data_IF_027750482004
#
_entry.id   IF_027750482004
#
_cell.length_a   1.000
_cell.length_b   1.000
_cell.length_c   1.000
_cell.angle_alpha   90.00
_cell.angle_beta   90.00
_cell.angle_gamma   90.00
#
_symmetry.space_group_name_H-M   'P 1'
#
loop_
_entity.id
_entity.type
_entity.pdbx_description
1 polymer ?
#
# COMPACT_ATOMS: atom_id res chain seq x y z
N UNK A 1 -15.09 14.08 -11.34
CA UNK A 1 -16.26 15.33 -10.35
C UNK A 1 -15.51 15.87 -9.18
N UNK A 2 -15.71 16.97 -8.98
CA UNK A 2 -15.33 17.68 -7.74
C UNK A 2 -15.74 18.01 -6.65
N UNK A 3 -14.66 17.53 -5.64
CA UNK A 3 -15.14 17.88 -4.27
C UNK A 3 -14.62 18.85 -3.60
N UNK A 4 -15.39 19.07 -1.88
CA UNK A 4 -14.15 20.63 -1.67
C UNK A 4 -12.63 19.60 -0.68
N UNK A 5 -11.75 20.82 -0.81
CA UNK A 5 -10.57 19.70 -0.14
C UNK A 5 -11.02 19.62 1.58
N UNK A 6 -12.30 19.61 2.31
CA UNK A 6 -12.35 19.41 3.28
C UNK A 6 -13.05 18.03 3.66
N UNK A 7 -13.64 17.56 2.11
CA UNK A 7 -13.97 16.22 2.01
C UNK A 7 -12.76 15.43 1.56
N UNK A 8 -11.80 15.40 1.33
CA UNK A 8 -11.08 14.62 1.15
C UNK A 8 -10.58 13.32 1.60
N UNK A 9 -10.31 12.28 1.20
CA UNK A 9 -9.89 10.90 1.90
C UNK A 9 -8.73 10.68 1.93
N UNK A 10 -8.08 9.82 2.61
CA UNK A 10 -7.18 8.72 2.44
C UNK A 10 -7.33 7.97 1.34
N UNK A 11 -6.81 7.48 0.14
CA UNK A 11 -6.59 6.43 -0.72
C UNK A 11 -7.64 6.84 -2.30
N UNK A 12 -7.95 8.57 -2.45
CA UNK A 12 -8.28 8.86 -3.51
C UNK A 12 -7.54 9.41 -4.35
N UNK A 13 -8.10 9.25 -5.47
CA UNK A 13 -6.79 9.44 -6.26
C UNK A 13 -7.60 11.43 -7.12
N UNK A 14 -6.55 12.51 -7.29
CA UNK A 14 -7.01 13.85 -7.51
C UNK A 14 -6.08 13.92 -8.54
N UNK A 15 -6.79 15.11 -9.70
CA UNK A 15 -5.72 15.85 -10.09
C UNK A 15 -4.85 16.81 -9.40
N UNK A 16 -4.09 17.13 -9.56
CA UNK A 16 -3.28 18.53 -9.46
C UNK A 16 -1.90 18.96 -10.05
N UNK A 17 -1.63 20.28 -10.11
CA UNK A 17 -0.49 20.76 -10.77
C UNK A 17 -0.81 19.68 -12.66
N UNK A 18 -1.34 19.10 -13.26
CA UNK A 18 -1.60 18.22 -14.57
C UNK A 18 -0.86 17.53 -13.98
N UNK A 19 -1.25 16.64 -12.82
CA UNK A 19 -0.63 15.56 -12.54
C UNK A 19 -2.02 15.00 -12.11
N UNK A 20 -1.73 13.53 -11.98
CA UNK A 20 -2.78 12.57 -10.97
C UNK A 20 -1.99 12.02 -9.97
N UNK A 21 -2.68 12.39 -8.34
CA UNK A 21 -2.03 12.09 -7.39
C UNK A 21 -2.92 10.89 -6.66
N UNK A 22 -2.52 10.35 -5.68
CA UNK A 22 -3.34 9.73 -4.33
C UNK A 22 -2.65 9.94 -3.41
N UNK A 23 -3.89 10.67 -2.96
CA UNK A 23 -3.95 11.10 -1.01
C UNK A 23 -3.68 9.99 -0.02
N UNK A 24 -2.30 10.38 0.15
CA UNK A 24 -1.47 9.39 1.27
C UNK A 24 -2.48 9.92 2.45
N UNK A 25 -2.20 10.98 2.81
CA UNK A 25 -2.73 11.20 4.10
C UNK A 25 -3.72 12.79 4.34
N UNK A 26 -4.46 12.96 4.92
CA UNK A 26 -5.23 14.15 4.95
C UNK A 26 -5.78 14.70 6.46
N UNK A 27 -4.98 16.09 6.35
CA UNK A 27 -4.83 16.65 8.41
C UNK A 27 -5.98 17.82 7.69
N UNK A 28 -7.09 17.76 8.91
CA UNK A 28 -7.67 19.32 9.01
C UNK A 28 -7.41 20.04 9.93
N UNK A 29 -6.91 21.64 9.53
CA UNK A 29 -6.23 22.03 10.57
C UNK A 29 -7.48 23.26 10.59
N UNK A 30 -7.96 23.77 11.80
CA UNK A 30 -8.66 24.82 12.05
C UNK A 30 -7.92 25.66 13.25
N UNK A 31 -6.93 26.34 13.06
CA UNK A 31 -6.17 27.48 13.63
C UNK A 31 -7.25 28.40 14.35
N UNK A 32 -7.29 28.74 15.66
CA UNK A 32 -8.28 29.78 16.53
C UNK A 32 -8.96 30.82 15.77
N UNK A 33 -8.18 31.50 14.85
CA UNK A 33 -8.18 33.08 14.46
C UNK A 33 -7.74 32.89 12.96
N UNK A 34 -7.07 32.27 12.37
CA UNK A 34 -7.18 31.70 10.86
C UNK A 34 -8.10 30.93 9.99
N UNK A 35 -8.09 31.44 8.65
CA UNK A 35 -9.39 30.45 7.66
C UNK A 35 -8.53 28.72 7.90
N UNK A 36 -9.58 27.87 8.04
CA UNK A 36 -9.05 26.56 7.97
C UNK A 36 -8.56 26.07 7.05
N UNK A 37 -7.69 25.11 7.01
CA UNK A 37 -7.00 24.98 5.40
C UNK A 37 -7.23 23.20 5.76
N UNK A 38 -6.77 22.59 4.72
CA UNK A 38 -6.77 20.85 4.78
C UNK A 38 -4.99 20.40 4.24
N UNK A 39 -4.12 20.02 5.33
CA UNK A 39 -3.05 19.76 4.71
C UNK A 39 -2.70 18.29 4.10
N UNK A 40 -2.86 17.68 3.01
CA UNK A 40 -2.39 16.54 2.43
C UNK A 40 -1.04 16.17 1.79
N UNK A 41 -0.65 15.18 2.00
CA UNK A 41 0.60 14.22 1.17
C UNK A 41 -0.10 13.59 0.36
N UNK A 42 0.30 14.12 -0.75
CA UNK A 42 -0.13 13.41 -1.91
C UNK A 42 1.45 12.38 -2.75
N UNK A 43 1.23 11.58 -3.20
CA UNK A 43 2.01 10.97 -3.88
C UNK A 43 1.78 10.76 -5.82
N UNK A 44 2.60 11.00 -6.37
CA UNK A 44 2.19 10.87 -8.43
C UNK A 44 2.28 10.22 -8.45
N UNK A 45 1.52 9.34 -9.24
CA UNK A 45 1.22 8.36 -9.80
C UNK A 45 2.38 7.98 -10.97
N UNK A 46 2.89 9.41 -11.49
CA UNK A 46 3.78 9.37 -12.46
C UNK A 46 5.12 8.98 -12.14
N UNK A 47 5.65 9.97 -11.16
CA UNK A 47 6.61 9.96 -10.85
C UNK A 47 6.87 9.32 -9.65
N UNK A 48 6.09 8.59 -8.47
CA UNK A 48 6.29 7.76 -7.74
C UNK A 48 6.32 8.65 -6.32
N UNK A 49 6.85 10.02 -6.56
CA UNK A 49 7.69 11.00 -5.39
C UNK A 49 5.96 11.82 -4.27
N UNK A 50 5.99 11.56 -3.40
CA UNK A 50 5.25 12.31 -2.08
C UNK A 50 5.50 13.99 -1.89
N UNK A 51 4.56 14.14 -1.99
CA UNK A 51 4.64 15.87 -1.61
C UNK A 51 3.43 16.04 -0.80
N UNK A 52 3.95 17.06 -0.08
CA UNK A 52 2.78 17.47 1.36
C UNK A 52 2.20 19.13 0.22
N UNK A 53 0.99 19.11 0.27
CA UNK A 53 0.41 20.03 -0.05
C UNK A 53 -0.66 20.46 0.96
N UNK A 54 -1.15 21.97 0.63
CA UNK A 54 -2.11 22.62 1.89
C UNK A 54 -3.14 23.54 0.20
N UNK A 55 -4.50 22.72 1.10
CA UNK A 55 -5.53 23.20 0.50
C UNK A 55 -6.15 24.54 1.13
N UNK A 56 -7.19 25.38 0.81
CA UNK A 56 -8.31 25.85 1.36
C UNK A 56 -9.35 25.10 1.65
N UNK A 57 -9.88 25.59 2.53
CA UNK A 57 -10.82 24.33 3.13
C UNK A 57 -12.12 24.70 1.94
N UNK A 58 -12.73 25.18 1.35
CA UNK A 58 -13.26 25.37 0.16
C UNK A 58 -13.00 25.68 -1.22
N UNK A 59 -11.37 25.17 -1.45
CA UNK A 59 -11.17 24.62 -2.59
C UNK A 59 -11.37 23.33 -3.36
N UNK A 60 -11.95 23.56 -4.23
CA UNK A 60 -12.48 22.39 -5.52
C UNK A 60 -11.19 21.92 -5.91
N UNK A 61 -11.49 20.34 -5.99
CA UNK A 61 -10.76 19.66 -6.35
C UNK A 61 -10.88 18.49 -7.41
N UNK A 62 -10.67 18.50 -8.15
CA UNK A 62 -11.25 17.50 -8.91
C UNK A 62 -10.63 16.01 -9.01
N UNK A 63 -11.59 14.91 -8.37
CA UNK A 63 -11.14 13.46 -8.28
C UNK A 63 -11.00 13.33 -9.61
N UNK A 64 -10.17 11.52 -9.19
CA UNK A 64 -10.57 10.41 -10.77
C UNK A 64 -10.82 9.43 -10.48
N UNK A 65 -11.36 8.46 -11.17
CA UNK A 65 -11.82 7.42 -10.44
C UNK A 65 -11.06 6.92 -10.52
N UNK A 66 -10.84 5.78 -9.49
CA UNK A 66 -10.34 4.78 -8.95
C UNK A 66 -10.93 3.25 -9.20
N UNK A 67 -10.40 2.12 -9.63
CA UNK A 67 -10.81 0.50 -10.31
C UNK A 67 -10.05 0.08 -9.15
N UNK A 68 -10.71 -1.02 -8.29
CA UNK A 68 -10.47 -1.86 -7.39
C UNK A 68 -10.53 -3.53 -7.91
N UNK A 69 -9.22 -4.18 -7.87
CA UNK A 69 -9.57 -5.31 -8.74
C UNK A 69 -8.87 -6.17 -7.53
N UNK A 70 -8.98 -7.39 -7.29
CA UNK A 70 -8.23 -8.77 -6.74
C UNK A 70 -7.28 -9.24 -7.95
N UNK A 71 -6.12 -9.26 -7.42
CA UNK A 71 -5.01 -9.53 -7.86
C UNK A 71 -4.56 -10.89 -7.54
N UNK A 72 -3.88 -12.04 -8.63
CA UNK A 72 -2.75 -13.08 -8.00
C UNK A 72 -1.31 -12.56 -8.15
N UNK A 73 -0.79 -12.82 -7.16
CA UNK A 73 0.63 -13.20 -7.57
C UNK A 73 1.15 -14.30 -8.20
N UNK A 74 1.51 -14.10 -9.36
CA UNK A 74 2.19 -15.17 -10.24
C UNK A 74 3.63 -15.44 -10.26
N UNK A 75 4.16 -14.78 -10.49
CA UNK A 75 5.83 -14.76 -10.74
C UNK A 75 6.58 -13.66 -10.40
N UNK A 76 7.78 -14.01 -10.22
CA UNK A 76 8.83 -12.75 -10.20
C UNK A 76 9.07 -12.49 -11.36
N UNK A 77 9.78 -11.73 -12.48
CA UNK A 77 10.28 -11.23 -13.63
C UNK A 77 11.55 -10.31 -13.35
N UNK A 78 12.83 -10.75 -13.47
CA UNK A 78 14.15 -10.15 -13.05
C UNK A 78 13.67 -9.48 -11.09
N UNK A 79 13.95 -8.52 -11.11
CA UNK A 79 13.49 -7.75 -10.00
C UNK A 79 11.98 -7.19 -9.67
N UNK A 80 11.01 -7.42 -10.98
CA UNK A 80 9.86 -6.75 -10.92
C UNK A 80 9.21 -8.17 -10.36
N UNK A 81 7.53 -7.96 -9.80
CA UNK A 81 6.67 -8.92 -9.40
C UNK A 81 5.28 -8.85 -10.55
N UNK A 82 4.70 -9.90 -11.11
CA UNK A 82 3.84 -9.78 -11.85
C UNK A 82 2.98 -10.80 -11.45
N UNK A 83 1.68 -9.81 -11.67
CA UNK A 83 0.22 -10.41 -11.22
C UNK A 83 -0.85 -10.37 -12.06
N UNK A 84 -1.71 -11.39 -12.17
CA UNK A 84 -2.58 -11.85 -13.21
C UNK A 84 -4.28 -11.35 -12.18
N UNK A 85 -5.16 -10.79 -13.20
CA UNK A 85 -6.21 -10.86 -12.93
C UNK A 85 -7.25 -12.19 -13.22
N UNK A 86 -7.51 -13.32 -12.02
CA UNK A 86 -7.99 -14.58 -12.02
C UNK A 86 -9.13 -14.39 -13.22
N UNK A 87 -10.10 -13.52 -13.16
CA UNK A 87 -11.28 -13.52 -14.08
C UNK A 87 -10.90 -12.92 -15.36
N UNK A 88 -10.10 -11.89 -16.17
CA UNK A 88 -9.63 -11.39 -17.25
C UNK A 88 -8.46 -12.63 -17.83
N UNK A 89 -7.35 -12.44 -16.91
CA UNK A 89 -6.03 -13.08 -17.22
C UNK A 89 -5.44 -12.16 -17.60
N UNK A 90 -5.47 -10.64 -17.24
CA UNK A 90 -4.41 -9.78 -17.79
C UNK A 90 -3.41 -9.51 -16.78
N UNK A 91 -2.16 -9.82 -17.28
CA UNK A 91 -0.83 -9.34 -16.35
C UNK A 91 -0.76 -8.07 -16.22
N UNK A 92 -0.21 -7.79 -15.16
CA UNK A 92 0.27 -6.21 -14.05
C UNK A 92 1.72 -6.98 -13.60
N UNK A 93 2.80 -5.85 -14.29
CA UNK A 93 4.46 -5.98 -13.89
C UNK A 93 4.02 -4.92 -12.65
N UNK A 94 4.58 -4.93 -11.38
CA UNK A 94 5.24 -3.80 -10.60
C UNK A 94 6.54 -4.01 -9.86
N UNK A 95 7.09 -2.34 -9.84
CA UNK A 95 7.86 -2.58 -9.51
C UNK A 95 8.60 -3.39 -8.32
N UNK A 96 9.79 -3.27 -7.35
CA UNK A 96 9.91 -3.85 -5.86
C UNK A 96 9.62 -2.74 -5.07
N UNK A 97 9.81 -1.54 -5.66
CA UNK A 97 9.69 -0.41 -4.69
C UNK A 97 8.21 0.02 -4.48
N UNK A 98 6.97 -0.81 -5.17
CA UNK A 98 5.68 -0.12 -5.71
C UNK A 98 5.25 -1.64 -4.33
N UNK A 99 5.81 -3.05 -4.55
CA UNK A 99 5.24 -3.42 -3.62
C UNK A 99 5.55 -3.29 -2.49
N UNK A 100 6.82 -2.73 -2.15
CA UNK A 100 7.56 -2.75 -0.91
C UNK A 100 7.78 -3.99 0.67
N UNK A 101 6.94 -3.93 1.25
CA UNK A 101 7.11 -4.91 2.57
C UNK A 101 5.97 -5.71 2.09
N UNK A 102 5.01 -5.56 1.31
CA UNK A 102 4.43 -6.41 1.14
C UNK A 102 5.19 -7.83 0.10
N UNK A 103 6.26 -7.79 -0.29
CA UNK A 103 7.00 -8.90 -1.19
C UNK A 103 7.20 -10.15 0.18
N UNK A 104 7.52 -9.43 1.40
CA UNK A 104 7.60 -10.39 2.65
C UNK A 104 6.29 -11.69 3.26
N UNK A 105 5.13 -11.15 2.21
CA UNK A 105 4.00 -12.16 2.56
C UNK A 105 3.76 -12.38 1.23
N UNK A 106 3.91 -12.36 0.09
CA UNK A 106 4.12 -12.75 -1.21
C UNK A 106 4.01 -14.41 -1.44
N UNK A 107 3.32 -14.95 -1.55
CA UNK A 107 3.60 -16.32 -2.08
C UNK A 107 2.90 -16.57 -3.80
N UNK A 108 3.07 -17.67 -4.18
CA UNK A 108 2.57 -18.01 -5.15
C UNK A 108 1.18 -18.12 -5.35
N UNK A 109 0.44 -17.73 -6.12
CA UNK A 109 -1.17 -17.74 -5.79
C UNK A 109 -1.81 -16.47 -4.75
N UNK A 110 -0.80 -16.16 -4.13
CA UNK A 110 -1.41 -14.79 -3.24
C UNK A 110 -2.64 -13.75 -3.41
N UNK A 111 -3.25 -13.76 -3.19
CA UNK A 111 -4.77 -12.43 -3.35
C UNK A 111 -3.79 -11.09 -2.70
N UNK A 112 -4.03 -10.78 -3.61
CA UNK A 112 -3.50 -8.84 -3.23
C UNK A 112 -5.07 -8.16 -3.89
N UNK A 113 -5.25 -6.97 -3.15
CA UNK A 113 -6.26 -5.73 -3.53
C UNK A 113 -5.43 -4.99 -3.98
N UNK A 114 -5.67 -4.82 -5.34
CA UNK A 114 -4.70 -3.84 -6.25
C UNK A 114 -5.89 -2.34 -6.79
N UNK A 115 -5.42 -1.69 -6.35
CA UNK A 115 -6.33 -0.02 -7.03
C UNK A 115 -5.71 0.81 -7.83
N UNK A 116 -6.11 1.00 -9.27
CA UNK A 116 -5.51 1.57 -10.46
C UNK A 116 -6.67 2.39 -10.77
N UNK A 117 -5.63 3.38 -11.69
CA UNK A 117 -5.80 4.80 -12.00
C UNK A 117 -5.56 4.54 -13.49
N UNK A 118 -6.09 5.15 -14.66
CA UNK A 118 -6.32 4.80 -15.57
C UNK A 118 -5.17 3.49 -15.98
N UNK A 119 -5.12 2.26 -15.86
CA UNK A 119 -4.93 1.11 -16.10
C UNK A 119 -3.30 1.30 -15.73
N UNK A 120 -2.99 2.02 -14.80
CA UNK A 120 -2.00 2.11 -13.71
C UNK A 120 -2.00 1.99 -12.25
N UNK A 121 -1.18 0.44 -11.80
CA UNK A 121 -1.40 0.64 -10.35
C UNK A 121 -0.64 1.49 -9.62
N UNK A 122 -1.41 1.76 -8.49
CA UNK A 122 -1.18 2.64 -7.94
C UNK A 122 -1.21 3.13 -6.27
N UNK A 123 -2.13 1.37 -5.80
CA UNK A 123 -1.89 0.49 -4.64
C UNK A 123 -2.05 -0.67 -4.28
N UNK A 124 -1.12 -1.23 -3.68
CA UNK A 124 -1.29 -2.32 -3.46
C UNK A 124 -1.75 -2.63 -1.77
N UNK A 125 -2.93 -3.63 -1.47
CA UNK A 125 -3.03 -3.92 0.04
C UNK A 125 -3.28 -5.91 0.06
N UNK A 126 -2.29 -5.74 1.12
CA UNK A 126 -2.50 -7.30 1.19
C UNK A 126 -3.43 -7.71 1.93
N UNK A 127 -4.30 -9.03 2.46
CA UNK A 127 -5.23 -9.41 3.23
C UNK A 127 -4.29 -8.91 4.69
N UNK A 128 -5.59 -8.99 5.78
CA UNK A 128 -5.60 -9.32 7.43
C UNK A 128 -4.71 -9.65 7.81
N UNK A 129 -4.25 -11.21 7.08
CA UNK A 129 -3.84 -12.13 7.63
C UNK A 129 -3.35 -13.06 6.71
N UNK A 130 -1.96 -13.78 6.57
CA UNK A 130 -2.04 -14.64 5.54
C UNK A 130 -0.87 -15.97 6.56
N UNK A 131 -1.59 -17.24 5.60
CA UNK A 131 -0.60 -18.61 5.77
C UNK A 131 0.35 -18.69 4.92
N UNK A 132 1.64 -18.80 6.02
CA UNK A 132 3.49 -18.62 5.18
C UNK A 132 4.11 -20.29 5.83
N UNK A 133 4.28 -21.05 5.56
CA UNK A 133 5.20 -21.75 5.81
C UNK A 133 6.61 -21.65 6.51
N UNK A 134 6.41 -21.81 7.58
CA UNK A 134 7.90 -22.23 8.05
C UNK A 134 9.19 -22.72 7.22
N UNK A 135 10.45 -21.88 7.46
CA UNK A 135 11.02 -22.70 6.53
C UNK A 135 12.21 -22.62 7.02
N UNK A 136 12.82 -22.49 8.29
CA UNK A 136 13.39 -22.77 9.51
C UNK A 136 13.24 -22.33 10.64
N UNK A 137 13.28 -23.41 11.00
CA UNK A 137 13.01 -23.24 12.48
C UNK A 137 14.00 -23.63 13.63
N UNK A 138 15.26 -23.03 13.95
CA UNK A 138 15.84 -23.51 15.38
C UNK A 138 15.11 -24.00 16.61
N UNK A 139 16.03 -24.81 17.30
CA UNK A 139 15.09 -25.08 18.19
C UNK A 139 15.08 -24.30 19.62
N UNK A 140 14.03 -24.21 19.86
CA UNK A 140 14.04 -23.28 21.46
C UNK A 140 14.71 -24.26 22.38
N UNK A 141 15.82 -22.40 22.89
CA UNK A 141 16.64 -22.95 24.65
C UNK A 141 15.42 -22.73 25.14
N UNK A 142 15.40 -23.44 26.34
CA UNK A 142 14.65 -23.66 27.16
C UNK A 142 15.91 -22.90 28.39
N UNK A 143 15.72 -21.86 28.46
CA UNK A 143 16.74 -21.05 29.30
C UNK A 143 15.78 -20.54 30.55
N UNK A 144 16.75 -20.53 32.01
CA UNK A 144 15.91 -20.19 33.35
C UNK A 144 14.86 -19.12 33.43
N UNK A 145 14.74 -18.18 32.43
CA UNK A 145 13.03 -17.17 32.90
C UNK A 145 12.28 -17.90 32.23
N UNK A 146 11.19 -17.89 33.20
CA UNK A 146 10.12 -18.32 33.18
C UNK A 146 9.48 -17.73 32.28
N UNK A 147 9.47 -16.64 31.66
CA UNK A 147 8.38 -15.50 31.02
C UNK A 147 8.98 -15.47 29.24
N UNK A 148 8.44 -16.08 28.31
CA UNK A 148 8.49 -15.73 26.77
C UNK A 148 9.71 -16.00 26.16
N UNK A 149 9.80 -17.38 26.34
CA UNK A 149 11.13 -17.69 25.60
C UNK A 149 10.21 -17.75 24.23
N UNK A 150 10.95 -16.64 23.32
CA UNK A 150 10.85 -16.59 21.72
C UNK A 150 11.65 -17.13 20.89
N UNK A 151 11.39 -17.42 20.11
CA UNK A 151 12.68 -18.13 18.98
C UNK A 151 12.40 -17.37 17.74
N UNK A 152 13.28 -17.13 17.03
CA UNK A 152 13.33 -16.38 15.34
C UNK A 152 13.22 -17.67 14.67
N UNK A 153 12.20 -17.42 14.02
CA UNK A 153 11.91 -18.71 12.57
C UNK A 153 12.19 -17.71 11.24
N UNK A 154 12.42 -18.42 10.01
CA UNK A 154 12.41 -18.15 8.87
C UNK A 154 11.67 -18.87 8.10
N UNK A 155 10.63 -17.63 7.19
CA UNK A 155 9.46 -18.23 6.77
C UNK A 155 9.80 -18.43 4.84
N UNK A 156 8.50 -18.87 4.45
CA UNK A 156 9.23 -19.33 3.04
C UNK A 156 9.61 -18.28 1.70
N UNK A 157 8.93 -17.13 2.83
CA UNK A 157 9.81 -15.54 2.04
C UNK A 157 10.77 -15.28 1.93
N UNK A 158 11.18 -15.47 3.01
CA UNK A 158 12.76 -15.14 3.63
C UNK A 158 12.35 -14.31 4.76
N UNK A 159 11.66 -13.65 4.95
CA UNK A 159 11.08 -13.23 6.43
C UNK A 159 11.54 -14.06 8.29
N UNK A 160 12.31 -13.06 8.54
CA UNK A 160 12.01 -13.64 9.91
C UNK A 160 11.41 -12.92 11.09
N UNK A 161 10.51 -14.28 11.46
CA UNK A 161 9.68 -13.40 12.88
C UNK A 161 10.09 -14.09 13.89
N UNK A 162 9.66 -13.87 15.12
CA UNK A 162 9.76 -14.32 16.84
C UNK A 162 8.33 -14.93 17.24
N UNK A 163 8.43 -15.93 17.46
CA UNK A 163 7.33 -16.85 17.61
C UNK A 163 7.62 -17.16 19.16
N UNK A 164 6.38 -17.49 19.85
CA UNK A 164 6.89 -18.11 20.69
C UNK A 164 7.20 -19.80 20.78
#
# INVERSE_FOLDING_TARGET
>A
MAVNANELRKGQAIKYNTDICVVLEVTHRTPGNLRAFVQGILRSIRTGKSMDVRFGSGEKIETVPLMTYKMEYSYKSGDDYVFVNPETFEEVTVTPEFVGDAKNYLTENSLVTMTFVEEKAVIIEMPSSVVLIVSNAPEGLKGDSANNVQKTVTLETGLEINVP
#
